data_IF_669458398223
#
_entry.id   IF_669458398223
#
_cell.length_a   1.000
_cell.length_b   1.000
_cell.length_c   1.000
_cell.angle_alpha   90.00
_cell.angle_beta   90.00
_cell.angle_gamma   90.00
#
_symmetry.space_group_name_H-M   'P 1'
#
loop_
_entity.id
_entity.type
_entity.pdbx_description
1 polymer ?
#
# COMPACT_ATOMS: atom_id res chain seq x y z
N UNK A 1 -15.82 21.20 20.58
CA UNK A 1 -15.17 19.84 20.42
C UNK A 1 -15.13 19.77 18.49
N UNK A 2 -14.35 20.41 18.59
CA UNK A 2 -13.97 20.29 16.72
C UNK A 2 -14.36 18.91 16.31
N UNK A 3 -15.02 19.13 15.08
CA UNK A 3 -14.98 17.85 14.47
C UNK A 3 -13.81 17.59 13.54
N UNK A 4 -12.33 17.11 14.16
CA UNK A 4 -11.40 16.66 13.37
C UNK A 4 -11.34 16.46 11.87
N UNK A 5 -12.14 16.57 10.80
CA UNK A 5 -12.56 16.49 9.75
C UNK A 5 -11.26 16.11 9.28
N UNK A 6 -10.90 14.14 8.53
CA UNK A 6 -10.14 13.75 8.16
C UNK A 6 -9.41 14.06 7.31
N UNK A 7 -8.31 14.65 6.90
CA UNK A 7 -7.14 15.28 6.05
C UNK A 7 -7.76 14.36 4.59
N UNK A 8 -7.83 15.42 4.06
CA UNK A 8 -8.57 14.79 2.37
C UNK A 8 -7.40 13.41 1.69
N UNK A 9 -6.27 13.58 1.73
CA UNK A 9 -4.80 12.84 1.38
C UNK A 9 -4.99 11.90 2.73
N UNK A 10 -5.54 11.35 3.60
CA UNK A 10 -5.99 10.36 4.20
C UNK A 10 -7.18 9.73 3.87
N UNK A 11 -8.58 10.39 3.29
CA UNK A 11 -9.70 10.16 2.90
C UNK A 11 -9.53 9.41 1.07
N UNK A 12 -8.74 9.76 0.88
CA UNK A 12 -8.22 9.20 -0.81
C UNK A 12 -7.06 8.18 -0.68
N UNK A 13 -6.66 7.67 0.29
CA UNK A 13 -5.84 6.67 0.41
C UNK A 13 -6.57 5.76 -0.04
N UNK A 14 -5.63 4.88 -0.99
CA UNK A 14 -6.17 3.53 -1.76
C UNK A 14 -6.37 2.34 -0.66
N UNK A 15 -7.43 1.30 -0.75
CA UNK A 15 -7.76 0.40 0.41
C UNK A 15 -7.93 -0.71 -0.35
N UNK A 16 -7.49 -0.83 -1.80
CA UNK A 16 -6.96 -2.46 -1.76
C UNK A 16 -5.95 -2.48 -3.02
N UNK A 17 -5.18 -3.17 -3.43
CA UNK A 17 -3.67 -3.21 -4.39
C UNK A 17 -3.78 -2.53 -5.35
N UNK A 18 -5.38 -2.71 -6.24
CA UNK A 18 -5.53 -1.96 -7.75
C UNK A 18 -5.74 -0.78 -7.47
N UNK A 19 -6.03 -0.09 -6.62
CA UNK A 19 -6.48 0.92 -6.46
C UNK A 19 -4.78 1.94 -6.08
N UNK A 20 -3.98 0.98 -5.87
CA UNK A 20 -2.35 1.90 -5.84
C UNK A 20 -1.82 2.05 -6.92
N UNK A 21 -1.58 3.47 -6.88
CA UNK A 21 -1.15 4.00 -8.14
C UNK A 21 1.19 4.02 -8.33
N UNK A 22 1.28 3.98 -9.55
CA UNK A 22 2.53 4.35 -9.49
C UNK A 22 3.96 3.50 -8.97
N UNK A 23 3.54 1.90 -8.85
CA UNK A 23 4.57 1.51 -8.37
C UNK A 23 4.27 0.23 -8.75
N UNK A 24 3.80 0.25 -10.59
CA UNK A 24 3.74 -1.10 -11.33
C UNK A 24 4.89 -2.00 -11.53
N UNK A 25 6.16 -1.59 -11.32
CA UNK A 25 7.33 -2.22 -11.54
C UNK A 25 7.29 -2.86 -10.42
N UNK A 26 7.05 -2.82 -9.26
CA UNK A 26 6.82 -3.45 -8.01
C UNK A 26 5.31 -4.72 -8.00
N UNK A 27 4.65 -4.50 -8.65
CA UNK A 27 3.21 -4.94 -8.16
C UNK A 27 2.19 -5.73 -9.28
N UNK A 28 3.38 -5.34 -10.28
CA UNK A 28 2.89 -6.27 -11.65
C UNK A 28 2.71 -7.80 -11.31
N UNK A 29 1.53 -8.03 -12.06
CA UNK A 29 1.63 -9.51 -12.09
C UNK A 29 2.94 -10.42 -12.29
N UNK A 30 3.43 -11.51 -11.68
CA UNK A 30 4.38 -12.26 -11.39
C UNK A 30 5.52 -11.58 -11.00
N UNK A 31 5.88 -10.25 -10.27
CA UNK A 31 6.67 -9.49 -9.26
C UNK A 31 6.68 -10.27 -8.08
N UNK A 32 7.72 -10.23 -7.26
CA UNK A 32 7.89 -11.12 -6.10
C UNK A 32 7.12 -10.60 -5.07
N UNK A 33 7.14 -9.38 -5.31
CA UNK A 33 6.23 -8.78 -3.79
C UNK A 33 4.57 -8.67 -4.25
N UNK A 34 4.53 -8.82 -5.88
CA UNK A 34 2.82 -9.27 -6.19
C UNK A 34 2.68 -10.79 -5.04
N UNK A 35 3.53 -11.70 -5.95
CA UNK A 35 3.45 -12.59 -5.74
C UNK A 35 3.55 -12.97 -4.44
N UNK A 36 4.26 -12.45 -3.09
CA UNK A 36 4.16 -12.90 -2.24
C UNK A 36 2.60 -12.46 -1.04
N UNK A 37 2.55 -11.32 -1.63
CA UNK A 37 1.12 -10.89 -0.83
C UNK A 37 -0.17 -11.52 -1.54
N UNK A 38 -0.21 -12.44 -2.74
CA UNK A 38 -1.03 -13.04 -3.25
C UNK A 38 -1.12 -14.53 -2.35
N UNK A 39 0.06 -15.10 -2.52
CA UNK A 39 0.59 -16.46 -2.62
C UNK A 39 0.60 -16.45 -0.41
N UNK A 40 0.12 -14.93 0.47
CA UNK A 40 0.17 -15.27 2.12
C UNK A 40 2.02 -15.50 2.44
N UNK A 41 3.18 -15.27 1.81
CA UNK A 41 4.19 -15.53 2.12
C UNK A 41 4.90 -13.98 1.62
N UNK A 42 4.56 -13.60 3.17
CA UNK A 42 5.19 -11.67 2.96
C UNK A 42 6.10 -12.01 4.12
N UNK A 43 7.52 -11.55 3.36
CA UNK A 43 8.70 -11.62 4.71
C UNK A 43 8.55 -10.18 5.64
N UNK A 44 9.20 -10.17 6.44
CA UNK A 44 9.41 -8.36 7.08
C UNK A 44 10.45 -7.67 6.08
N UNK A 45 10.15 -6.47 5.85
CA UNK A 45 10.45 -5.85 4.62
C UNK A 45 10.89 -4.56 4.77
N UNK A 46 11.66 -3.49 4.62
CA UNK A 46 11.78 -1.78 4.99
C UNK A 46 11.17 -1.54 3.17
N UNK A 47 10.52 -0.53 3.66
CA UNK A 47 9.88 -0.02 2.09
C UNK A 47 10.47 1.42 2.10
N UNK A 48 11.30 1.70 1.59
CA UNK A 48 11.59 3.17 0.92
C UNK A 48 11.24 3.81 0.03
N UNK A 49 11.66 4.74 -0.23
CA UNK A 49 11.96 6.10 -0.82
C UNK A 49 11.26 7.35 -0.56
N UNK A 50 10.91 8.19 -1.91
CA UNK A 50 10.91 9.83 -1.06
C UNK A 50 9.74 10.37 -0.30
N UNK A 51 9.31 10.93 0.30
CA UNK A 51 7.67 11.12 0.90
C UNK A 51 6.70 11.16 0.11
N UNK A 52 6.05 10.57 0.28
CA UNK A 52 3.86 10.63 -0.96
C UNK A 52 4.14 10.07 -1.47
N UNK A 53 4.84 9.10 -1.52
CA UNK A 53 5.42 7.63 -2.68
C UNK A 53 4.06 6.27 -2.33
N UNK A 54 3.83 6.44 -1.38
CA UNK A 54 2.74 5.47 -0.78
C UNK A 54 3.44 4.14 -0.09
N UNK A 55 4.60 4.36 0.68
CA UNK A 55 5.06 3.73 1.22
C UNK A 55 3.86 2.72 2.87
N UNK A 56 3.60 3.68 3.28
CA UNK A 56 2.66 3.30 4.33
C UNK A 56 1.20 3.50 3.88
N UNK A 57 0.62 3.56 2.90
CA UNK A 57 -0.79 2.93 2.43
C UNK A 57 -0.39 1.42 1.70
N UNK A 58 0.63 1.23 1.03
CA UNK A 58 0.96 -0.07 0.76
C UNK A 58 1.16 -0.99 1.96
N UNK A 59 2.17 -0.57 2.95
CA UNK A 59 1.95 -1.40 4.16
C UNK A 59 0.41 -1.88 4.67
N UNK A 60 -0.52 -0.99 4.98
CA UNK A 60 -2.10 -0.87 5.07
C UNK A 60 -3.11 -1.64 4.31
N UNK A 61 -2.05 -1.46 2.90
CA UNK A 61 -3.21 -2.40 2.36
C UNK A 61 -2.91 -4.00 2.68
N UNK A 62 -1.75 -4.13 2.57
CA UNK A 62 -0.73 -5.30 2.89
C UNK A 62 -1.13 -6.11 4.26
N UNK A 63 -1.72 -5.49 5.10
CA UNK A 63 -1.66 -5.53 6.36
C UNK A 63 -3.66 -6.36 6.24
N UNK A 64 -4.58 -5.54 5.17
CA UNK A 64 -5.50 -5.81 5.03
C UNK A 64 -5.58 -7.03 4.18
N UNK A 65 -5.17 -7.46 3.39
CA UNK A 65 -5.07 -8.48 2.47
C UNK A 65 -4.92 -9.92 3.52
N UNK A 66 -5.69 -10.43 4.20
CA UNK A 66 -6.27 -12.06 4.60
C UNK A 66 -6.57 -12.70 3.95
#
# INVERSE_FOLDING_TARGET
MKSLSKPLAESLRPQILDEFFGQSHLLRDRHPLKQAIDNKQLHSMILWGPSGTGKTTLARIICKTN
#
